data_IF_104614582088
#
_entry.id   IF_104614582088
#
_cell.length_a   1.000
_cell.length_b   1.000
_cell.length_c   1.000
_cell.angle_alpha   90.00
_cell.angle_beta   90.00
_cell.angle_gamma   90.00
#
_symmetry.space_group_name_H-M   'P 1'
#
loop_
_entity.id
_entity.type
_entity.pdbx_description
1 polymer ?
#
# COMPACT_ATOMS: atom_id res chain seq x y z
N UNK A 1 14.73 -9.12 12.67
CA UNK A 1 14.87 -9.15 11.60
C UNK A 1 14.06 -9.24 10.66
N UNK A 2 13.49 -7.70 10.02
CA UNK A 2 12.73 -7.78 9.29
C UNK A 2 12.99 -8.54 7.72
N UNK A 3 12.24 -8.79 7.20
CA UNK A 3 11.86 -9.89 5.65
C UNK A 3 12.29 -8.62 4.56
N UNK A 4 14.00 -8.68 4.20
CA UNK A 4 14.25 -7.75 3.42
C UNK A 4 13.59 -8.08 2.39
N UNK A 5 13.15 -6.46 2.02
CA UNK A 5 12.30 -6.42 1.05
C UNK A 5 13.26 -6.39 -0.52
N UNK A 6 14.09 -7.15 -0.86
CA UNK A 6 15.34 -6.94 -1.93
C UNK A 6 14.44 -8.00 -3.02
N UNK A 7 13.42 -8.68 -2.86
CA UNK A 7 12.91 -9.03 -4.59
C UNK A 7 11.81 -8.92 -5.21
N UNK A 8 10.98 -7.98 -4.70
CA UNK A 8 9.98 -6.79 -5.31
C UNK A 8 10.67 -5.71 -6.65
N UNK A 9 11.36 -6.65 -7.60
CA UNK A 9 11.93 -5.84 -8.79
C UNK A 9 10.80 -5.22 -9.88
N UNK A 10 9.96 -4.64 -9.08
CA UNK A 10 8.59 -4.18 -9.88
C UNK A 10 9.13 -3.14 -11.11
N UNK A 11 9.43 -3.02 -12.38
CA UNK A 11 9.66 -1.90 -13.60
C UNK A 11 7.87 -1.67 -13.95
N UNK A 12 8.23 -0.54 -13.31
CA UNK A 12 6.80 0.18 -14.03
C UNK A 12 7.74 1.47 -15.42
N UNK A 13 7.36 0.69 -16.64
CA UNK A 13 7.50 1.64 -17.94
C UNK A 13 6.67 2.90 -17.51
N UNK A 14 7.15 3.96 -18.07
CA UNK A 14 6.86 4.79 -18.77
C UNK A 14 6.18 5.28 -19.77
N UNK A 15 4.47 5.59 -20.25
CA UNK A 15 3.96 5.61 -21.34
C UNK A 15 4.59 6.67 -22.40
N UNK A 16 5.10 6.48 -23.86
CA UNK A 16 5.54 7.80 -24.82
C UNK A 16 4.63 8.65 -24.66
N UNK A 17 4.76 9.90 -24.46
CA UNK A 17 3.88 10.93 -24.81
C UNK A 17 3.39 11.61 -26.19
N UNK A 18 2.34 11.51 -26.71
CA UNK A 18 2.12 11.64 -27.96
C UNK A 18 2.35 13.56 -28.47
N UNK A 19 2.57 13.67 -29.76
CA UNK A 19 3.00 14.93 -29.99
C UNK A 19 1.73 15.67 -30.37
N UNK A 20 1.69 16.80 -29.92
CA UNK A 20 0.69 18.10 -30.35
C UNK A 20 0.98 18.71 -32.11
N UNK A 21 -0.03 18.81 -32.43
CA UNK A 21 -0.05 19.42 -34.11
C UNK A 21 -1.22 20.62 -34.22
N UNK A 22 -0.76 21.60 -34.53
CA UNK A 22 -1.63 22.73 -34.65
C UNK A 22 -2.56 23.04 -35.69
N UNK A 23 -3.41 23.46 -36.17
CA UNK A 23 -4.11 24.14 -36.56
C UNK A 23 -5.16 24.17 -37.27
N UNK A 24 -5.78 25.54 -37.85
CA UNK A 24 -7.18 25.91 -38.25
C UNK A 24 -8.32 26.91 -37.40
N UNK A 25 -8.23 28.18 -37.83
CA UNK A 25 -9.48 29.02 -37.44
C UNK A 25 -10.89 28.55 -38.84
N UNK A 26 -12.09 28.81 -38.18
CA UNK A 26 -12.83 28.67 -39.09
C UNK A 26 -14.61 29.41 -38.13
N UNK A 27 -14.63 30.64 -38.16
CA UNK A 27 -15.44 31.51 -37.90
C UNK A 27 -16.67 31.20 -38.49
N UNK A 28 -17.87 30.94 -37.67
CA UNK A 28 -19.38 30.25 -38.13
C UNK A 28 -20.65 30.93 -37.03
N UNK A 29 -21.71 31.04 -37.37
CA UNK A 29 -22.41 32.69 -36.47
C UNK A 29 -23.52 31.53 -35.71
N UNK A 30 -23.89 32.12 -35.11
CA UNK A 30 -24.79 31.89 -33.74
C UNK A 30 -26.16 31.47 -34.39
N UNK A 31 -27.11 29.95 -34.07
CA UNK A 31 -27.94 30.27 -33.83
C UNK A 31 -28.57 30.09 -32.55
N UNK A 32 -29.78 30.90 -32.27
CA UNK A 32 -30.18 30.00 -30.62
C UNK A 32 -31.05 29.41 -30.33
N UNK A 33 -31.00 28.43 -30.22
CA UNK A 33 -31.93 27.10 -30.11
C UNK A 33 -32.05 26.63 -28.42
N UNK A 34 -32.69 27.17 -27.70
CA UNK A 34 -32.70 26.86 -26.23
C UNK A 34 -32.72 25.30 -26.12
N UNK A 35 -31.49 24.59 -25.40
CA UNK A 35 -31.16 23.61 -24.78
C UNK A 35 -32.07 23.13 -23.83
N UNK A 36 -32.79 21.79 -23.69
CA UNK A 36 -33.24 21.51 -22.40
C UNK A 36 -31.82 20.82 -21.57
N UNK A 37 -32.18 20.93 -20.90
CA UNK A 37 -30.77 20.28 -19.43
C UNK A 37 -31.09 18.77 -19.66
N UNK A 38 -30.70 18.13 -20.79
CA UNK A 38 -30.63 16.71 -20.55
C UNK A 38 -29.96 16.23 -19.31
N UNK A 39 -30.10 15.58 -18.17
CA UNK A 39 -29.45 15.48 -17.51
C UNK A 39 -28.38 13.54 -17.55
N UNK A 40 -27.25 14.31 -18.54
CA UNK A 40 -26.56 12.93 -19.07
C UNK A 40 -26.60 12.25 -17.67
N UNK A 41 -27.01 10.63 -17.59
CA UNK A 41 -26.86 9.90 -16.92
C UNK A 41 -25.68 9.10 -17.23
N UNK A 42 -24.42 9.21 -16.64
CA UNK A 42 -23.06 8.77 -16.78
C UNK A 42 -23.60 7.63 -16.43
N UNK A 43 -23.24 6.61 -17.62
CA UNK A 43 -23.10 5.20 -17.38
C UNK A 43 -21.74 5.04 -16.60
N UNK A 44 -22.54 5.05 -14.94
CA UNK A 44 -20.46 4.73 -14.77
C UNK A 44 -20.28 2.84 -14.96
N UNK A 45 -19.54 2.88 -15.49
CA UNK A 45 -18.45 1.61 -15.75
C UNK A 45 -18.40 0.84 -14.71
N UNK A 46 -18.26 -0.28 -14.14
CA UNK A 46 -18.01 -0.94 -13.17
C UNK A 46 -16.42 -0.46 -12.86
N UNK A 47 -16.26 -0.62 -11.62
CA UNK A 47 -14.72 -0.75 -11.41
C UNK A 47 -13.83 -2.09 -12.02
N UNK A 48 -12.72 -1.70 -13.01
CA UNK A 48 -12.30 -3.13 -13.23
C UNK A 48 -10.45 -3.22 -12.95
N UNK A 49 -10.27 -3.23 -12.18
CA UNK A 49 -8.63 -3.55 -12.14
C UNK A 49 -8.03 -3.96 -13.28
N UNK A 50 -6.82 -3.96 -13.69
CA UNK A 50 -5.94 -4.84 -14.23
C UNK A 50 -5.55 -5.95 -13.63
N UNK A 51 -6.83 -6.80 -14.38
CA UNK A 51 -6.25 -8.40 -13.99
C UNK A 51 -5.29 -9.04 -14.50
N UNK A 52 -4.66 -9.85 -13.32
CA UNK A 52 -3.78 -11.15 -13.13
C UNK A 52 -3.89 -11.93 -14.45
N UNK A 53 -3.16 -12.28 -15.51
CA UNK A 53 -2.73 -13.11 -16.30
C UNK A 53 -2.74 -14.36 -16.33
N UNK A 54 -2.09 -14.89 -14.84
CA UNK A 54 -2.10 -16.18 -14.43
C UNK A 54 -2.64 -17.01 -14.01
N UNK A 55 -2.95 -18.36 -14.47
CA UNK A 55 -4.16 -19.45 -13.56
C UNK A 55 -3.80 -19.30 -12.34
N UNK A 56 -5.49 -18.70 -11.29
CA UNK A 56 -5.37 -18.94 -9.92
C UNK A 56 -4.67 -20.32 -9.44
N UNK A 57 -3.75 -21.18 -9.23
CA UNK A 57 -4.11 -22.18 -8.49
C UNK A 57 -4.02 -22.03 -6.99
N UNK A 58 -4.78 -22.15 -5.79
CA UNK A 58 -5.09 -22.52 -4.73
C UNK A 58 -5.17 -23.54 -3.68
N UNK A 59 -4.48 -23.51 -2.59
CA UNK A 59 -4.39 -24.70 -1.96
C UNK A 59 -3.84 -25.58 -2.56
N UNK A 60 -2.60 -25.09 -3.15
CA UNK A 60 -1.48 -26.28 -3.58
C UNK A 60 -1.00 -27.25 -2.70
N UNK A 61 -1.03 -26.64 -1.37
CA UNK A 61 -0.71 -28.10 -0.17
C UNK A 61 -1.50 -28.79 0.20
N UNK A 62 -0.62 -30.19 -0.26
CA UNK A 62 -1.74 -31.41 0.78
C UNK A 62 -1.81 -31.12 1.92
N UNK A 63 -3.72 -31.63 2.54
CA UNK A 63 -4.11 -31.27 3.55
C UNK A 63 -3.25 -32.17 4.70
N UNK A 64 -3.04 -33.13 4.70
CA UNK A 64 -2.55 -33.86 6.01
C UNK A 64 -1.13 -32.46 6.04
N UNK A 65 -0.69 -31.86 5.49
CA UNK A 65 0.75 -31.28 6.13
C UNK A 65 0.48 -29.97 6.90
N UNK A 66 -0.86 -29.86 6.89
CA UNK A 66 -1.76 -28.74 7.84
C UNK A 66 -1.71 -29.42 9.12
N UNK A 67 -1.38 -30.54 9.63
CA UNK A 67 -0.95 -30.93 10.79
C UNK A 67 0.51 -30.91 11.31
N UNK A 68 1.43 -30.49 10.65
CA UNK A 68 2.62 -29.91 10.67
C UNK A 68 2.49 -28.39 11.74
N UNK A 69 1.90 -27.39 11.13
CA UNK A 69 1.93 -26.21 11.10
C UNK A 69 0.88 -26.38 13.00
N UNK A 70 -0.17 -26.96 12.81
CA UNK A 70 -0.67 -27.46 13.97
C UNK A 70 0.35 -27.57 15.37
N UNK A 71 0.89 -28.63 14.80
CA UNK A 71 2.24 -29.50 15.61
C UNK A 71 3.31 -28.69 15.94
N UNK A 72 3.57 -27.40 15.42
CA UNK A 72 4.47 -26.26 15.37
C UNK A 72 4.22 -24.91 16.16
N UNK A 73 2.87 -24.80 17.12
CA UNK A 73 2.28 -23.69 17.50
C UNK A 73 2.80 -23.27 18.68
N UNK A 74 3.33 -24.14 19.54
CA UNK A 74 4.21 -24.37 20.63
C UNK A 74 5.41 -23.62 20.16
N UNK A 75 5.70 -24.21 19.22
CA UNK A 75 7.12 -24.04 19.07
C UNK A 75 7.28 -22.05 18.18
N UNK A 76 6.48 -22.09 17.54
CA UNK A 76 6.40 -20.42 16.76
C UNK A 76 6.18 -19.79 18.25
N UNK A 77 5.42 -20.11 19.11
CA UNK A 77 5.45 -19.52 20.30
C UNK A 77 6.90 -18.97 20.83
N UNK A 78 7.65 -20.06 21.10
CA UNK A 78 8.57 -19.97 21.61
C UNK A 78 10.25 -19.06 21.17
N UNK A 79 9.53 -19.04 19.60
CA UNK A 79 10.78 -19.39 18.72
C UNK A 79 10.91 -17.92 17.79
N UNK A 80 9.60 -17.53 17.36
CA UNK A 80 9.13 -16.78 16.22
C UNK A 80 8.46 -15.58 16.79
N UNK A 81 7.54 -15.67 18.16
CA UNK A 81 7.25 -14.66 18.59
C UNK A 81 7.61 -13.81 19.89
N UNK A 82 8.78 -14.31 19.80
CA UNK A 82 10.01 -13.80 20.87
C UNK A 82 10.84 -12.36 19.72
N UNK A 83 10.41 -12.55 18.83
CA UNK A 83 11.15 -11.46 17.94
C UNK A 83 10.02 -10.23 17.55
N UNK A 84 8.51 -9.98 17.99
CA UNK A 84 7.76 -8.98 18.39
C UNK A 84 8.10 -8.44 19.13
N UNK A 85 8.25 -6.75 18.90
CA UNK A 85 8.60 -5.96 20.26
C UNK A 85 7.55 -5.69 20.83
N UNK A 86 7.40 -6.09 22.36
CA UNK A 86 6.04 -5.36 23.17
C UNK A 86 6.20 -3.62 22.67
N UNK A 87 4.58 -3.44 22.73
CA UNK A 87 4.00 -1.89 21.71
C UNK A 87 4.84 -1.02 23.12
N UNK A 88 4.86 -1.20 23.82
CA UNK A 88 5.36 0.23 24.70
C UNK A 88 7.25 0.14 24.65
N UNK A 89 7.81 -0.73 23.75
CA UNK A 89 8.92 -0.23 23.65
C UNK A 89 9.06 -0.22 22.09
N UNK A 90 8.27 -0.07 21.30
CA UNK A 90 8.36 0.40 20.18
C UNK A 90 8.22 1.56 19.80
N UNK A 91 8.92 1.94 18.81
CA UNK A 91 9.22 3.58 18.43
C UNK A 91 7.78 3.65 17.97
N UNK A 92 7.12 4.74 17.41
CA UNK A 92 6.05 5.36 17.05
C UNK A 92 6.18 6.59 16.10
N UNK A 93 5.38 6.53 15.00
CA UNK A 93 5.42 7.83 13.89
C UNK A 93 5.56 9.18 14.65
N UNK A 94 5.48 9.53 15.65
CA UNK A 94 5.28 10.47 16.11
C UNK A 94 6.17 11.27 16.84
N UNK A 95 7.43 9.93 17.11
CA UNK A 95 8.94 10.07 17.49
C UNK A 95 9.84 11.11 16.63
N UNK A 96 9.21 10.64 15.09
CA UNK A 96 10.23 11.54 14.19
C UNK A 96 9.24 12.20 13.32
N UNK A 97 8.01 12.55 14.08
CA UNK A 97 7.68 14.09 12.77
C UNK A 97 7.37 15.33 14.03
N UNK A 98 6.93 16.28 13.38
CA UNK A 98 7.10 17.31 14.43
C UNK A 98 5.73 17.46 15.19
N UNK A 99 5.99 17.60 16.36
CA UNK A 99 4.56 17.58 17.64
C UNK A 99 3.68 18.77 17.32
N UNK A 100 2.74 18.27 16.78
CA UNK A 100 1.55 19.04 16.58
C UNK A 100 0.97 19.55 18.49
N UNK A 101 1.26 19.28 19.08
CA UNK A 101 1.04 19.90 20.03
C UNK A 101 2.11 20.94 21.04
N UNK A 102 3.16 20.93 20.72
CA UNK A 102 4.28 21.66 20.90
C UNK A 102 3.49 23.14 20.15
N UNK A 103 4.10 23.88 21.20
CA UNK A 103 4.49 25.77 20.44
C UNK A 103 5.61 26.16 19.54
N UNK A 104 6.08 25.18 19.31
CA UNK A 104 7.66 24.96 18.18
C UNK A 104 7.08 23.98 16.69
N UNK A 105 5.80 23.66 16.96
CA UNK A 105 5.48 22.79 15.42
C UNK A 105 5.40 23.44 14.09
N UNK A 106 4.94 24.47 13.91
CA UNK A 106 5.12 25.37 12.87
C UNK A 106 7.10 25.37 11.99
N UNK A 107 7.30 25.66 13.48
CA UNK A 107 9.18 26.20 12.91
C UNK A 107 9.51 24.95 12.72
N UNK A 108 9.20 23.68 13.75
CA UNK A 108 10.11 22.56 13.16
C UNK A 108 9.26 21.25 11.53
N UNK A 109 8.14 22.13 11.40
CA UNK A 109 7.39 21.47 10.19
C UNK A 109 8.15 22.60 8.72
N UNK A 110 8.69 24.06 9.57
CA UNK A 110 9.04 24.69 8.39
C UNK A 110 10.57 24.37 8.19
N UNK A 111 11.56 23.54 9.30
CA UNK A 111 12.79 22.94 8.77
C UNK A 111 12.71 22.28 8.26
N UNK A 112 11.44 21.23 8.63
CA UNK A 112 11.03 19.99 7.53
C UNK A 112 11.37 19.52 6.30
N UNK A 113 10.32 20.78 6.26
CA UNK A 113 10.47 21.36 4.51
C UNK A 113 11.22 22.08 3.71
N UNK A 114 12.26 23.20 4.46
CA UNK A 114 13.77 23.57 4.09
C UNK A 114 14.68 22.61 3.59
N UNK A 115 14.87 21.70 4.69
CA UNK A 115 15.62 20.32 3.92
C UNK A 115 15.09 19.28 3.49
N UNK A 116 13.61 19.40 2.85
CA UNK A 116 13.01 18.30 2.28
C UNK A 116 13.38 18.91 0.34
N UNK A 117 13.71 20.49 0.51
CA UNK A 117 13.64 21.07 -0.63
C UNK A 117 14.86 20.69 -1.66
N UNK A 118 15.70 19.75 -0.82
CA UNK A 118 17.42 19.40 -1.18
C UNK A 118 17.58 18.23 -1.64
N UNK A 119 16.50 17.38 -1.26
CA UNK A 119 16.20 16.10 -1.89
C UNK A 119 15.55 16.02 -3.18
N UNK A 120 16.74 15.11 -3.93
CA UNK A 120 15.99 15.66 -5.51
C UNK A 120 15.01 14.70 -5.65
N UNK A 121 14.23 15.40 -6.68
CA UNK A 121 12.62 14.37 -7.08
C UNK A 121 12.87 12.61 -7.95
N UNK A 122 13.80 12.61 -8.09
CA UNK A 122 14.17 10.87 -8.59
C UNK A 122 14.13 9.85 -6.64
N UNK A 123 14.81 10.49 -5.71
CA UNK A 123 14.51 9.99 -4.58
C UNK A 123 12.69 10.30 -3.98
N UNK A 124 12.22 11.22 -4.27
CA UNK A 124 10.70 11.10 -3.92
C UNK A 124 10.11 10.41 -4.47
N UNK A 125 10.62 9.79 -5.93
CA UNK A 125 9.57 9.01 -6.78
C UNK A 125 9.58 7.89 -6.21
N UNK A 126 11.15 7.00 -5.69
CA UNK A 126 11.49 5.82 -4.90
C UNK A 126 10.44 5.77 -3.50
N UNK A 127 10.77 6.86 -3.24
CA UNK A 127 10.17 6.92 -1.66
C UNK A 127 8.67 7.08 -1.87
N UNK A 128 7.84 7.60 -2.60
CA UNK A 128 6.96 7.77 -2.88
C UNK A 128 5.95 6.50 -3.25
N UNK A 129 7.01 5.39 -4.03
CA UNK A 129 6.72 4.01 -4.24
C UNK A 129 6.74 3.14 -2.93
N UNK A 130 7.79 3.49 -2.43
CA UNK A 130 7.81 3.07 -0.89
C UNK A 130 6.08 2.72 0.13
N UNK A 131 6.25 3.89 0.10
CA UNK A 131 5.33 4.18 0.90
C UNK A 131 3.73 3.77 0.31
N UNK A 132 3.62 4.17 -0.81
CA UNK A 132 2.55 3.47 -1.42
C UNK A 132 2.03 1.77 -1.44
N UNK A 133 3.65 0.86 -0.96
CA UNK A 133 3.51 -0.48 -1.05
C UNK A 133 3.03 -0.79 0.66
N UNK A 134 4.09 -0.04 1.52
CA UNK A 134 3.40 0.16 3.09
C UNK A 134 2.35 0.28 3.32
N UNK A 135 1.28 1.27 2.24
CA UNK A 135 -0.11 1.82 2.44
C UNK A 135 -0.78 0.45 2.63
N UNK A 136 -0.56 -0.46 1.31
CA UNK A 136 -1.46 -1.85 1.19
C UNK A 136 -1.13 -2.89 1.73
N UNK A 137 -0.83 -2.40 3.45
CA UNK A 137 -0.69 -3.97 4.23
C UNK A 137 -2.25 -4.45 4.67
N UNK A 138 -3.43 -3.73 3.90
CA UNK A 138 -4.74 -4.70 3.89
C UNK A 138 -4.66 -5.87 3.18
N UNK A 139 -3.89 -6.03 1.88
CA UNK A 139 -3.84 -7.07 0.88
C UNK A 139 -2.45 -7.84 1.88
N UNK A 140 -1.29 -7.64 2.18
CA UNK A 140 -0.59 -8.40 2.68
C UNK A 140 -1.08 -9.07 3.93
N UNK A 141 -1.96 -8.75 4.84
CA UNK A 141 -1.80 -9.55 6.08
C UNK A 141 -3.54 -10.21 5.63
N UNK A 142 -4.29 -9.94 4.63
CA UNK A 142 -5.10 -11.16 3.77
C UNK A 142 -4.65 -12.22 3.07
N UNK A 143 -2.95 -11.48 2.48
CA UNK A 143 -2.07 -12.61 2.01
C UNK A 143 -1.60 -13.44 3.04
N UNK A 144 -0.78 -13.30 3.91
CA UNK A 144 -0.90 -14.35 5.20
C UNK A 144 -2.32 -15.19 5.97
N UNK A 145 -3.33 -14.52 5.54
CA UNK A 145 -4.84 -15.10 5.78
C UNK A 145 -5.61 -15.75 4.99
N UNK A 146 -4.67 -16.31 3.88
CA UNK A 146 -4.96 -17.35 2.51
C UNK A 146 -4.12 -18.45 2.59
N UNK A 147 -2.57 -18.53 4.09
CA UNK A 147 -1.88 -19.38 3.76
C UNK A 147 -2.65 -20.66 5.02
N UNK A 148 -2.25 -21.66 3.72
CA UNK A 148 -3.04 -22.71 4.77
C UNK A 148 -2.64 -23.17 5.97
N UNK A 149 -3.15 -23.40 7.30
CA UNK A 149 -2.47 -23.94 8.27
C UNK A 149 -1.94 -22.99 9.44
N UNK A 150 -1.95 -21.52 8.65
CA UNK A 150 -1.24 -20.59 9.33
C UNK A 150 -2.32 -19.08 9.65
N UNK A 151 -3.35 -19.14 8.28
CA UNK A 151 -4.51 -18.10 8.93
C UNK A 151 -5.14 -17.96 9.87
N UNK A 152 -5.61 -16.74 10.78
CA UNK A 152 -6.71 -16.16 11.20
C UNK A 152 -7.98 -16.53 11.10
N UNK A 153 -8.50 -17.60 11.44
CA UNK A 153 -9.61 -18.51 11.62
C UNK A 153 -10.93 -17.04 12.18
N UNK A 154 -10.98 -16.95 12.65
CA UNK A 154 -11.81 -15.68 13.63
C UNK A 154 -11.30 -14.24 13.54
N UNK A 155 -10.35 -13.49 13.36
CA UNK A 155 -10.06 -12.67 13.16
C UNK A 155 -9.43 -12.12 14.88
N UNK A 156 -9.28 -13.49 15.79
CA UNK A 156 -8.82 -12.98 17.06
C UNK A 156 -8.45 -14.50 17.43
N UNK A 157 -8.26 -15.42 16.55
CA UNK A 157 -7.61 -16.70 17.23
C UNK A 157 -6.39 -16.69 17.76
N UNK A 158 -6.42 -17.75 18.73
CA UNK A 158 -5.45 -17.69 19.98
C UNK A 158 -4.23 -18.30 19.50
N UNK A 159 -4.26 -18.83 18.40
CA UNK A 159 -2.79 -19.75 17.78
C UNK A 159 -1.95 -18.44 17.37
N UNK A 160 -0.51 -19.39 17.99
CA UNK A 160 0.72 -18.57 17.36
C UNK A 160 1.31 -17.91 16.37
N UNK A 161 0.23 -18.35 14.94
CA UNK A 161 0.44 -17.83 13.67
C UNK A 161 -0.25 -16.70 13.75
N UNK A 162 -1.65 -16.96 14.49
CA UNK A 162 -2.59 -15.93 14.12
C UNK A 162 -1.91 -14.36 15.55
N UNK A 163 -1.60 -14.63 16.53
CA UNK A 163 -1.11 -14.01 16.61
C UNK A 163 0.28 -12.93 16.29
N UNK A 164 1.05 -13.95 15.29
CA UNK A 164 2.14 -13.58 14.61
C UNK A 164 1.37 -12.04 13.69
N UNK A 165 0.68 -13.18 12.58
CA UNK A 165 -0.26 -12.10 11.27
C UNK A 165 -0.65 -10.80 12.12
N UNK A 166 -1.42 -10.55 13.46
CA UNK A 166 -1.70 -9.49 14.27
C UNK A 166 -1.02 -8.72 14.35
N UNK A 167 -0.13 -8.70 15.41
CA UNK A 167 1.09 -8.68 15.88
C UNK A 167 2.41 -7.48 14.85
N UNK A 168 2.47 -8.78 13.80
CA UNK A 168 2.84 -7.58 12.66
C UNK A 168 2.49 -7.19 11.66
N UNK A 169 0.92 -7.22 11.28
CA UNK A 169 0.55 -6.31 11.20
C UNK A 169 0.34 -4.81 11.70
N UNK A 170 0.00 -4.71 13.12
CA UNK A 170 -0.11 -3.55 13.69
C UNK A 170 1.56 -3.38 13.68
N UNK A 171 2.91 -4.17 13.62
CA UNK A 171 4.12 -3.10 13.39
C UNK A 171 4.42 -2.88 12.47
N UNK A 172 3.71 -3.28 10.82
CA UNK A 172 3.73 -2.93 9.58
C UNK A 172 3.36 -1.30 9.84
N UNK A 173 2.00 -1.40 9.99
CA UNK A 173 0.77 -0.09 9.96
C UNK A 173 1.74 1.29 10.42
N UNK A 174 2.77 1.27 11.11
CA UNK A 174 3.64 2.60 11.72
C UNK A 174 4.48 3.00 10.57
N UNK A 175 4.88 2.09 9.68
CA UNK A 175 5.56 2.25 8.24
C UNK A 175 5.05 3.56 7.74
N UNK A 176 3.81 2.53 6.93
CA UNK A 176 2.95 3.74 5.80
C UNK A 176 2.41 4.95 6.81
N UNK A 177 1.97 5.09 8.00
CA UNK A 177 1.49 6.38 9.09
C UNK A 177 2.67 7.02 9.28
N UNK A 178 4.24 6.43 9.12
CA UNK A 178 4.91 7.47 9.45
C UNK A 178 5.74 8.24 7.99
N UNK A 179 5.64 7.26 6.46
CA UNK A 179 6.11 7.86 5.76
C UNK A 179 4.76 8.59 4.90
N UNK A 180 3.88 8.32 5.03
CA UNK A 180 2.68 9.21 4.32
C UNK A 180 2.79 10.52 5.26
N UNK A 181 3.08 11.01 6.50
CA UNK A 181 2.86 11.96 7.32
C UNK A 181 3.77 12.85 6.62
N UNK A 182 5.11 12.36 6.86
CA UNK A 182 6.58 12.94 5.79
C UNK A 182 6.40 13.16 5.09
N UNK A 183 5.58 12.49 3.62
CA UNK A 183 5.42 13.16 2.82
C UNK A 183 4.23 14.32 2.23
N UNK A 184 3.16 13.74 3.28
CA UNK A 184 2.31 15.08 3.80
C UNK A 184 3.14 16.35 3.52
N UNK A 185 3.95 16.40 5.06
CA UNK A 185 4.24 17.91 5.49
C UNK A 185 5.65 18.23 4.34
N UNK A 186 6.35 17.50 4.01
CA UNK A 186 7.50 17.98 2.85
C UNK A 186 6.46 18.74 2.05
N UNK A 187 5.69 18.49 1.62
CA UNK A 187 4.83 19.72 0.63
C UNK A 187 5.59 19.45 -1.01
N UNK A 188 6.37 18.58 -1.02
CA UNK A 188 7.46 18.05 -2.13
C UNK A 188 6.24 17.07 -3.35
N UNK A 189 4.76 16.45 -2.94
CA UNK A 189 4.46 15.51 -3.87
C UNK A 189 3.13 15.46 -3.87
N UNK A 190 2.48 15.06 -4.74
CA UNK A 190 0.52 15.06 -5.15
C UNK A 190 0.05 14.20 -4.43
N UNK A 191 0.38 14.55 -3.30
CA UNK A 191 -0.91 13.53 -2.39
C UNK A 191 -1.94 12.93 -2.81
N UNK A 192 -2.62 13.91 -3.68
CA UNK A 192 -4.12 13.18 -4.22
C UNK A 192 -3.74 12.38 -5.34
N UNK A 193 -2.91 12.51 -5.87
CA UNK A 193 -2.32 11.36 -7.03
C UNK A 193 -2.00 10.16 -5.96
N UNK A 194 -1.21 10.23 -5.13
CA UNK A 194 -0.61 9.49 -4.25
C UNK A 194 -1.45 8.19 -3.81
N UNK A 195 -2.80 8.55 -2.81
CA UNK A 195 -4.30 8.33 -1.98
C UNK A 195 -4.72 7.76 -3.09
N UNK A 196 -5.27 8.11 -4.63
CA UNK A 196 -5.93 7.73 -5.43
C UNK A 196 -5.08 5.96 -6.08
N UNK A 197 -3.84 6.35 -6.25
CA UNK A 197 -2.50 5.21 -6.30
C UNK A 197 -2.66 4.28 -5.47
N UNK A 198 -3.17 4.12 -4.14
CA UNK A 198 -2.91 3.82 -2.94
C UNK A 198 -4.49 2.62 -3.46
N UNK A 199 -5.39 3.58 -3.30
CA UNK A 199 -7.02 2.69 -3.61
C UNK A 199 -7.31 2.19 -4.98
N UNK A 200 -6.45 2.43 -5.89
CA UNK A 200 -5.79 1.54 -7.05
C UNK A 200 -5.44 -0.01 -6.71
N UNK A 201 -4.50 0.54 -5.73
CA UNK A 201 -3.67 -0.93 -5.70
C UNK A 201 -4.62 -1.41 -4.78
N UNK A 202 -4.58 -1.33 -3.74
CA UNK A 202 -5.81 -2.08 -2.73
C UNK A 202 -7.31 -2.45 -3.18
N UNK A 203 -7.29 -1.48 -4.12
CA UNK A 203 -8.44 -2.48 -4.60
C UNK A 203 -7.99 -3.59 -6.42
N UNK A 204 -7.03 -3.68 -6.81
CA UNK A 204 -6.66 -4.20 -7.49
C UNK A 204 -6.18 -5.79 -6.85
N UNK A 205 -5.58 -5.78 -5.53
CA UNK A 205 -5.15 -6.61 -4.59
C UNK A 205 -3.88 -7.17 -5.56
N UNK A 206 -2.82 -7.82 -4.83
CA UNK A 206 -1.97 -9.02 -5.27
C UNK A 206 -2.07 -10.30 -4.94
N UNK A 207 -1.53 -10.98 -6.46
CA UNK A 207 -1.74 -12.28 -5.92
C UNK A 207 -0.23 -12.74 -6.47
N UNK A 208 0.64 -13.56 -5.91
CA UNK A 208 1.59 -14.09 -5.65
C UNK A 208 1.30 -15.43 -5.77
N UNK A 209 2.41 -16.09 -7.05
CA UNK A 209 1.97 -17.85 -6.89
C UNK A 209 2.53 -18.13 -6.35
N UNK A 210 1.95 -19.08 -5.85
CA UNK A 210 2.78 -20.08 -4.56
C UNK A 210 3.71 -21.13 -5.25
N UNK A 211 4.89 -21.25 -5.12
CA UNK A 211 5.77 -22.39 -5.81
C UNK A 211 4.99 -23.93 -6.23
N UNK A 212 4.33 -24.38 -6.83
CA UNK A 212 4.40 -25.76 -7.72
C UNK A 212 5.60 -26.00 -7.43
N UNK A 213 6.32 -27.04 -6.84
CA UNK A 213 7.32 -27.63 -6.40
C UNK A 213 6.77 -28.74 -7.86
N UNK A 214 7.17 -29.22 -9.52
CA UNK A 214 7.82 -29.74 -10.09
C UNK A 214 8.70 -31.07 -9.73
#
# INVERSE_FOLDING_TARGET
MALRLHDVALCLSPPLAARRRSGGSFVAVASMTSAAVSTRVENKKPFAPPREVHVQVTHSMPSHKIEIFKSLDDWARDNILTHLKPVEKCWQPQDFLPDPASEGFHDEVKELRERAKEIPDDYFVCLVGDMITEEALPTYQTMLNTLDGVRDETGASPTAWAVWTRAWTAEENRHGDLLNKYMYLTGRVDMRQIEKTIQYLIGSGMFTESFSGS
#
